data_IF_451285885799
#
_entry.id   IF_451285885799
#
_cell.length_a   1.000
_cell.length_b   1.000
_cell.length_c   1.000
_cell.angle_alpha   90.00
_cell.angle_beta   90.00
_cell.angle_gamma   90.00
#
_symmetry.space_group_name_H-M   'P 1'
#
loop_
_entity.id
_entity.type
_entity.pdbx_description
1 polymer ?
#
# COMPACT_ATOMS: atom_id res chain seq x y z
N UNK A 1 12.85 87.81 164.61
CA UNK A 1 13.07 86.36 164.00
C UNK A 1 12.37 85.95 163.36
N UNK A 2 12.71 86.25 162.03
CA UNK A 2 13.94 86.33 161.01
C UNK A 2 13.27 84.09 160.32
N UNK A 3 12.91 84.45 158.90
CA UNK A 3 12.75 83.53 157.64
C UNK A 3 12.86 83.62 156.76
N UNK A 4 13.74 84.63 156.31
CA UNK A 4 14.19 85.69 155.15
C UNK A 4 15.31 84.35 154.36
N UNK A 5 15.56 83.09 154.89
CA UNK A 5 16.97 82.08 154.63
C UNK A 5 16.62 80.86 153.89
N UNK A 6 15.46 80.50 154.02
CA UNK A 6 15.11 79.43 153.04
C UNK A 6 14.04 79.47 151.89
N UNK A 7 13.82 80.72 151.30
CA UNK A 7 13.79 80.73 149.80
C UNK A 7 14.59 80.52 148.56
N UNK A 8 16.01 80.61 149.00
CA UNK A 8 17.07 80.53 147.71
C UNK A 8 17.87 78.93 147.78
N UNK A 9 17.58 77.77 148.57
CA UNK A 9 18.27 76.74 148.55
C UNK A 9 17.16 76.15 147.67
N UNK A 10 16.04 76.25 147.57
CA UNK A 10 14.51 75.95 146.86
C UNK A 10 14.64 75.86 144.98
N UNK A 11 15.49 77.02 144.77
CA UNK A 11 15.98 77.44 143.42
C UNK A 11 16.70 76.84 142.47
N UNK A 12 18.17 76.35 142.89
CA UNK A 12 18.79 75.66 142.30
C UNK A 12 18.68 74.16 142.09
N UNK A 13 18.12 73.14 143.12
CA UNK A 13 17.68 71.89 143.06
C UNK A 13 16.50 71.71 141.45
N UNK A 14 15.48 72.69 141.51
CA UNK A 14 14.70 73.01 139.94
C UNK A 14 15.39 72.88 139.02
N UNK A 15 16.60 73.30 138.62
CA UNK A 15 16.81 73.59 137.55
C UNK A 15 17.88 72.44 136.87
N UNK A 16 18.37 71.76 137.67
CA UNK A 16 19.17 70.80 137.64
C UNK A 16 18.30 69.58 137.06
N UNK A 17 17.00 69.35 137.69
CA UNK A 17 16.39 68.64 136.75
C UNK A 17 15.45 68.49 135.72
N UNK A 18 15.46 69.60 135.78
CA UNK A 18 14.72 70.30 134.17
C UNK A 18 15.56 70.19 133.26
N UNK A 19 16.84 70.30 133.10
CA UNK A 19 17.89 69.62 132.17
C UNK A 19 17.81 68.60 132.13
N UNK A 20 17.52 67.25 133.05
CA UNK A 20 17.76 65.97 132.27
C UNK A 20 16.64 65.78 132.12
N UNK A 21 15.22 65.94 132.49
CA UNK A 21 14.53 66.13 131.70
C UNK A 21 13.73 66.21 130.42
N UNK A 22 14.12 67.66 129.54
CA UNK A 22 14.79 67.59 128.61
C UNK A 22 15.32 66.81 127.51
N UNK A 23 16.86 66.71 128.23
CA UNK A 23 17.27 65.49 127.29
C UNK A 23 16.40 64.11 127.04
N UNK A 24 15.96 63.35 128.34
CA UNK A 24 15.58 62.30 127.61
C UNK A 24 14.22 62.71 127.41
N UNK A 25 13.46 63.63 126.94
CA UNK A 25 12.21 63.93 126.28
C UNK A 25 12.93 64.21 124.67
N UNK A 26 14.02 64.70 124.50
CA UNK A 26 14.73 64.54 123.25
C UNK A 26 15.16 63.57 122.74
N UNK A 27 15.65 62.74 123.27
CA UNK A 27 15.81 61.02 122.99
C UNK A 27 14.98 60.63 122.76
N UNK A 28 14.45 60.52 122.95
CA UNK A 28 12.55 59.80 122.84
C UNK A 28 11.72 60.50 121.99
N UNK A 29 12.35 61.69 121.62
CA UNK A 29 12.01 62.30 120.17
C UNK A 29 12.38 62.01 119.13
N UNK A 30 13.79 61.48 119.11
CA UNK A 30 14.88 61.23 118.38
C UNK A 30 14.70 59.91 117.85
N UNK A 31 14.19 58.75 119.04
CA UNK A 31 14.20 57.44 119.02
C UNK A 31 12.90 57.68 118.16
N UNK A 32 12.03 58.00 118.37
CA UNK A 32 10.62 57.90 117.70
C UNK A 32 10.53 58.65 116.30
N UNK A 33 11.15 59.37 115.90
CA UNK A 33 11.78 60.10 114.90
C UNK A 33 12.11 58.79 114.29
N UNK A 34 13.25 57.96 114.64
CA UNK A 34 14.18 57.20 113.96
C UNK A 34 12.91 55.90 113.86
N UNK A 35 12.62 55.64 114.49
CA UNK A 35 11.74 54.26 114.86
C UNK A 35 10.43 54.87 113.99
N UNK A 36 9.93 55.95 113.28
CA UNK A 36 8.73 56.13 111.83
C UNK A 36 9.54 56.62 111.03
N UNK A 37 10.93 56.92 110.86
CA UNK A 37 11.37 56.70 109.67
C UNK A 37 11.59 54.99 108.68
N UNK A 38 11.89 54.57 110.11
CA UNK A 38 12.62 52.88 110.19
C UNK A 38 11.02 52.47 109.25
N UNK A 39 9.65 53.08 110.17
CA UNK A 39 7.96 52.14 109.37
C UNK A 39 7.94 53.10 108.20
N UNK A 40 8.59 54.01 107.90
CA UNK A 40 7.97 54.57 106.42
C UNK A 40 9.06 54.00 105.47
N UNK A 41 10.34 53.94 105.71
CA UNK A 41 11.34 52.97 104.93
C UNK A 41 10.83 51.77 104.46
N UNK A 42 10.24 50.91 105.65
CA UNK A 42 9.56 49.74 105.68
C UNK A 42 8.60 49.77 104.64
N UNK A 43 7.62 50.82 104.98
CA UNK A 43 6.25 50.61 103.69
C UNK A 43 6.78 51.42 102.50
N UNK A 44 7.70 52.26 102.54
CA UNK A 44 8.27 52.47 101.19
C UNK A 44 8.48 51.24 100.07
N UNK A 45 9.69 50.43 100.83
CA UNK A 45 10.15 49.04 100.37
C UNK A 45 8.84 47.96 99.98
N UNK A 46 7.86 47.56 100.95
CA UNK A 46 6.79 47.14 100.90
C UNK A 46 6.05 47.54 99.78
N UNK A 47 5.77 49.03 99.52
CA UNK A 47 5.23 49.67 98.37
C UNK A 47 5.88 49.27 97.09
N UNK A 48 6.94 49.44 96.66
CA UNK A 48 8.03 49.20 96.02
C UNK A 48 8.19 47.57 95.78
N UNK A 49 8.04 46.80 96.46
CA UNK A 49 7.87 45.21 96.22
C UNK A 49 6.80 45.06 95.67
N UNK A 50 5.66 45.57 96.18
CA UNK A 50 4.33 45.44 95.53
C UNK A 50 3.40 45.87 94.16
N UNK A 51 4.68 47.19 93.69
CA UNK A 51 4.04 47.61 92.50
C UNK A 51 5.15 47.21 91.23
N UNK A 52 6.19 46.35 91.56
CA UNK A 52 7.63 45.76 91.31
C UNK A 52 6.87 44.28 90.66
N UNK A 53 6.26 43.39 91.61
CA UNK A 53 5.16 42.39 91.76
C UNK A 53 4.03 42.34 90.42
N UNK A 54 3.28 43.83 90.76
CA UNK A 54 2.12 43.89 89.97
C UNK A 54 2.48 44.10 88.50
N UNK A 55 3.60 44.68 88.02
CA UNK A 55 4.64 45.08 87.39
C UNK A 55 4.66 44.06 86.57
N UNK A 56 5.27 43.04 86.88
CA UNK A 56 5.57 42.15 86.69
C UNK A 56 4.55 40.79 86.30
N UNK A 57 3.59 40.60 87.16
CA UNK A 57 2.46 40.46 86.87
C UNK A 57 1.53 40.64 85.77
N UNK A 58 1.40 42.22 85.56
CA UNK A 58 1.04 42.83 83.92
C UNK A 58 2.21 42.42 82.95
N UNK A 59 3.05 42.56 83.30
CA UNK A 59 3.94 41.92 82.40
C UNK A 59 3.46 40.68 81.52
N UNK A 60 3.63 39.62 82.60
CA UNK A 60 2.80 38.05 82.26
C UNK A 60 2.18 38.05 81.27
N UNK A 61 0.95 38.58 82.09
CA UNK A 61 -0.08 38.75 81.26
C UNK A 61 -0.44 39.18 79.94
N UNK A 62 0.48 40.40 79.55
CA UNK A 62 0.51 40.72 78.22
C UNK A 62 1.30 39.64 77.41
N UNK A 63 2.18 38.85 77.95
CA UNK A 63 2.71 38.21 77.34
C UNK A 63 2.08 37.11 77.29
N UNK A 64 1.54 36.38 78.30
CA UNK A 64 0.24 35.05 78.02
C UNK A 64 -0.66 35.50 76.43
N UNK A 65 -0.88 37.21 76.81
CA UNK A 65 -2.35 37.54 75.56
C UNK A 65 -1.96 37.55 74.80
N UNK A 66 -0.35 37.66 74.32
CA UNK A 66 -0.21 37.63 72.94
C UNK A 66 0.41 36.53 72.20
N UNK A 67 0.73 35.19 73.52
CA UNK A 67 0.90 33.49 72.75
C UNK A 67 -0.27 32.99 72.68
N UNK A 68 -1.70 33.56 73.41
CA UNK A 68 -2.48 32.98 73.08
C UNK A 68 -3.63 33.54 71.78
N UNK A 69 -2.77 35.24 71.44
CA UNK A 69 -3.49 35.41 70.30
C UNK A 69 -2.92 34.85 69.33
N UNK A 70 -1.42 34.30 69.01
CA UNK A 70 -0.43 33.48 68.46
C UNK A 70 -0.88 32.22 68.14
N UNK A 71 -1.19 31.85 69.19
CA UNK A 71 -1.60 30.72 69.08
C UNK A 71 -3.61 30.25 68.99
N UNK A 72 -4.17 31.11 68.91
CA UNK A 72 -5.51 31.69 68.00
C UNK A 72 -5.56 31.46 66.43
N UNK A 73 -4.56 32.63 66.19
CA UNK A 73 -4.43 33.00 64.92
C UNK A 73 -3.54 31.46 63.92
N UNK A 74 -2.92 30.72 64.97
CA UNK A 74 -2.06 29.60 64.05
C UNK A 74 -3.10 28.76 63.92
N UNK A 75 -4.00 28.04 64.93
CA UNK A 75 -5.15 27.70 64.84
C UNK A 75 -6.39 27.33 63.63
N UNK A 76 -6.61 29.23 63.57
CA UNK A 76 -7.33 29.67 62.20
C UNK A 76 -6.52 29.48 61.14
N UNK A 77 -5.41 29.82 60.67
CA UNK A 77 -5.03 29.26 59.70
C UNK A 77 -5.15 27.90 59.28
N UNK A 78 -4.51 26.88 60.26
CA UNK A 78 -4.36 25.73 59.72
C UNK A 78 -5.85 24.95 59.81
N UNK A 79 -6.95 25.83 60.06
CA UNK A 79 -8.26 25.26 59.61
C UNK A 79 -8.45 25.58 58.63
N UNK A 80 -8.22 26.87 58.22
CA UNK A 80 -8.45 27.69 56.84
C UNK A 80 -7.95 26.42 56.08
N UNK A 81 -6.83 26.70 55.69
CA UNK A 81 -6.20 25.57 55.37
C UNK A 81 -6.34 24.09 54.75
N UNK A 82 -6.47 23.67 56.55
CA UNK A 82 -7.66 22.46 56.30
C UNK A 82 -8.96 22.15 55.46
N UNK A 83 -9.77 23.05 55.27
CA UNK A 83 -11.07 23.51 54.78
C UNK A 83 -11.00 23.31 53.55
N UNK A 84 -9.68 24.61 52.83
CA UNK A 84 -9.52 24.74 51.25
C UNK A 84 -9.25 23.38 51.02
N UNK A 85 -8.36 22.87 51.32
CA UNK A 85 -8.01 20.89 50.85
C UNK A 85 -9.02 20.35 51.00
N UNK A 86 -10.43 19.97 51.64
CA UNK A 86 -10.82 19.44 52.06
C UNK A 86 -12.36 19.94 50.67
N UNK A 87 -12.03 21.07 50.43
CA UNK A 87 -13.10 21.57 49.16
C UNK A 87 -12.26 21.24 48.05
N UNK A 88 -11.17 21.62 48.02
CA UNK A 88 -10.24 21.32 46.83
C UNK A 88 -10.62 19.66 46.72
N UNK A 89 -10.56 18.88 47.31
CA UNK A 89 -10.40 17.43 47.11
C UNK A 89 -12.20 17.10 46.60
N UNK A 90 -13.08 18.05 47.24
CA UNK A 90 -14.43 17.81 46.91
C UNK A 90 -14.73 17.96 45.36
N UNK A 91 -14.24 19.49 45.00
CA UNK A 91 -14.13 19.33 43.62
C UNK A 91 -13.58 18.32 42.63
N UNK A 92 -12.27 17.83 43.34
CA UNK A 92 -11.78 16.83 42.08
C UNK A 92 -12.32 15.82 42.24
N UNK A 93 -13.06 14.88 43.28
CA UNK A 93 -14.31 14.05 43.12
C UNK A 93 -15.27 14.38 42.19
N UNK A 94 -16.03 15.28 42.72
CA UNK A 94 -17.05 16.19 41.58
C UNK A 94 -16.72 15.62 40.08
N UNK A 95 -15.15 16.22 39.79
CA UNK A 95 -15.02 16.49 38.42
C UNK A 95 -14.84 14.73 38.06
N UNK A 96 -14.25 13.97 38.39
CA UNK A 96 -13.93 12.01 38.36
C UNK A 96 -15.50 11.72 38.19
N UNK A 97 -16.27 12.07 39.20
CA UNK A 97 -17.88 11.52 38.93
C UNK A 97 -18.41 11.80 37.55
N UNK A 98 -18.27 13.27 36.99
CA UNK A 98 -18.71 13.62 35.57
C UNK A 98 -18.02 13.17 34.42
N UNK A 99 -16.87 13.09 34.69
CA UNK A 99 -15.72 12.08 33.67
C UNK A 99 -16.73 10.67 33.17
N UNK A 100 -16.66 9.75 34.34
CA UNK A 100 -16.68 8.47 34.49
C UNK A 100 -17.98 7.77 33.63
N UNK A 101 -19.09 8.22 33.70
CA UNK A 101 -20.06 8.01 32.41
C UNK A 101 -19.75 8.62 30.72
N UNK A 102 -18.94 9.58 30.54
CA UNK A 102 -18.21 9.78 29.31
C UNK A 102 -17.12 8.66 28.81
N UNK A 103 -16.57 8.15 30.07
CA UNK A 103 -15.57 7.20 29.79
C UNK A 103 -16.06 5.95 29.94
N UNK A 104 -17.43 5.82 30.15
CA UNK A 104 -17.79 4.39 30.06
C UNK A 104 -18.88 3.86 28.85
N UNK A 105 -19.45 5.78 28.13
CA UNK A 105 -20.02 5.79 27.08
C UNK A 105 -19.16 5.10 26.10
N UNK A 106 -17.71 5.62 25.77
CA UNK A 106 -16.42 5.44 24.83
C UNK A 106 -15.98 3.92 24.76
N UNK A 107 -16.26 3.54 26.30
CA UNK A 107 -15.88 2.18 26.29
C UNK A 107 -16.97 1.44 25.81
N UNK A 108 -18.19 1.61 25.86
CA UNK A 108 -19.41 0.69 25.42
C UNK A 108 -19.33 1.23 23.71
N UNK A 109 -18.66 2.65 23.11
CA UNK A 109 -18.77 2.29 21.93
C UNK A 109 -17.67 1.77 21.59
N UNK A 110 -16.39 1.42 21.79
CA UNK A 110 -15.15 0.59 21.87
C UNK A 110 -15.96 -1.02 22.09
N UNK A 111 -16.41 -1.04 22.45
CA UNK A 111 -16.88 -2.68 23.05
C UNK A 111 -17.75 -2.65 21.80
N UNK A 112 -18.43 -2.06 21.17
CA UNK A 112 -19.50 -2.24 20.06
C UNK A 112 -18.85 -2.57 18.89
N UNK A 113 -18.39 -1.76 18.50
CA UNK A 113 -17.00 -1.87 17.49
C UNK A 113 -16.36 -2.79 17.15
N UNK A 114 -15.31 -3.33 18.50
CA UNK A 114 -14.96 -4.45 18.12
C UNK A 114 -16.32 -5.88 17.92
N UNK A 115 -17.31 -5.87 19.23
CA UNK A 115 -18.36 -6.43 18.14
C UNK A 115 -18.38 -6.73 17.11
N UNK A 116 -18.76 -5.41 16.37
CA UNK A 116 -19.37 -5.14 15.12
C UNK A 116 -17.89 -6.48 14.11
N UNK A 117 -16.48 -5.76 14.31
CA UNK A 117 -15.44 -6.38 13.83
C UNK A 117 -15.56 -7.56 13.54
N UNK A 118 -15.86 -8.36 14.68
CA UNK A 118 -15.77 -9.59 15.37
C UNK A 118 -17.35 -10.99 14.52
N UNK A 119 -18.57 -9.63 14.30
CA UNK A 119 -19.48 -10.29 13.87
C UNK A 119 -19.82 -10.07 12.37
N UNK A 120 -19.18 -9.15 11.78
CA UNK A 120 -19.28 -9.14 10.24
C UNK A 120 -18.20 -9.05 9.59
N UNK A 121 -16.65 -8.44 10.04
CA UNK A 121 -15.68 -9.10 9.30
C UNK A 121 -15.21 -10.45 9.12
N UNK A 122 -16.22 -11.99 9.28
CA UNK A 122 -15.36 -13.20 8.74
C UNK A 122 -16.59 -12.91 7.90
N UNK A 123 -17.75 -11.80 7.24
CA UNK A 123 -18.41 -12.16 6.56
C UNK A 123 -17.64 -11.65 4.99
N UNK A 124 -16.64 -10.33 5.17
CA UNK A 124 -16.37 -9.73 3.91
C UNK A 124 -14.29 -10.76 3.88
N UNK A 125 -13.93 -11.67 4.89
CA UNK A 125 -12.73 -11.94 4.95
C UNK A 125 -12.75 -13.19 3.17
N UNK A 126 -13.39 -14.12 3.13
CA UNK A 126 -13.63 -14.41 1.60
C UNK A 126 -13.80 -13.31 0.48
N UNK A 127 -14.82 -11.83 0.75
CA UNK A 127 -14.32 -11.21 -0.41
C UNK A 127 -13.28 -10.39 -0.71
N UNK A 128 -12.67 -10.13 0.59
CA UNK A 128 -11.22 -9.40 0.42
C UNK A 128 -10.22 -10.49 -0.15
N UNK A 129 -10.62 -12.04 0.40
CA UNK A 129 -9.49 -12.51 -0.21
C UNK A 129 -9.90 -13.03 -1.75
N UNK A 130 -10.83 -12.79 -2.46
CA UNK A 130 -11.60 -13.38 -3.78
C UNK A 130 -11.54 -12.04 -4.50
N UNK A 131 -11.65 -10.60 -4.49
CA UNK A 131 -10.73 -9.53 -4.83
C UNK A 131 -9.35 -9.51 -4.92
N UNK A 132 -8.73 -9.71 -3.92
CA UNK A 132 -7.35 -9.78 -4.21
C UNK A 132 -6.63 -11.08 -5.29
N UNK A 133 -7.31 -11.68 -5.30
CA UNK A 133 -7.15 -12.93 -6.36
C UNK A 133 -7.57 -12.74 -7.88
N UNK A 134 -9.18 -11.79 -8.25
CA UNK A 134 -9.03 -11.07 -8.97
C UNK A 134 -7.85 -10.66 -9.56
N UNK A 135 -8.26 -9.34 -8.42
CA UNK A 135 -6.41 -8.23 -9.02
C UNK A 135 -5.48 -8.78 -8.76
N UNK A 136 -4.66 -9.57 -8.36
CA UNK A 136 -3.55 -10.60 -9.11
C UNK A 136 -3.64 -11.26 -10.39
N UNK A 137 -5.13 -11.95 -11.06
CA UNK A 137 -5.12 -12.43 -12.08
C UNK A 137 -5.37 -11.82 -12.88
N UNK A 138 -5.31 -10.27 -13.10
CA UNK A 138 -5.48 -9.45 -13.81
C UNK A 138 -4.18 -8.74 -14.08
N UNK A 139 -3.27 -8.25 -12.94
CA UNK A 139 -2.29 -7.71 -12.77
C UNK A 139 -1.13 -8.83 -13.65
N UNK A 140 -1.19 -10.01 -13.48
CA UNK A 140 -0.69 -10.97 -14.15
C UNK A 140 -1.26 -11.07 -15.44
N UNK A 141 -2.13 -11.08 -16.34
CA UNK A 141 -2.81 -11.15 -17.57
C UNK A 141 -2.20 -9.66 -18.08
N UNK A 142 -2.02 -8.77 -17.41
CA UNK A 142 -1.35 -7.50 -17.95
C UNK A 142 -0.02 -7.58 -18.29
N UNK A 143 0.58 -7.93 -17.28
CA UNK A 143 1.89 -8.44 -17.62
C UNK A 143 2.31 -9.53 -18.84
N UNK A 144 1.71 -10.08 -18.62
CA UNK A 144 1.51 -11.41 -19.83
C UNK A 144 1.61 -10.87 -20.90
N UNK A 145 0.47 -9.85 -20.87
CA UNK A 145 0.05 -9.07 -22.75
C UNK A 145 1.50 -8.49 -22.90
N UNK A 146 2.87 -7.96 -22.31
CA UNK A 146 3.94 -7.20 -22.30
C UNK A 146 4.65 -8.01 -22.70
N UNK A 147 5.03 -9.29 -21.76
CA UNK A 147 6.21 -10.02 -21.72
C UNK A 147 6.26 -11.47 -22.32
N UNK A 148 4.31 -12.08 -22.48
CA UNK A 148 4.18 -13.59 -22.96
C UNK A 148 3.37 -13.97 -22.12
N UNK A 149 2.65 -14.63 -22.42
CA UNK A 149 1.43 -15.33 -21.37
C UNK A 149 2.31 -17.16 -20.92
N UNK A 150 3.10 -17.10 -21.89
CA UNK A 150 4.17 -18.27 -21.30
C UNK A 150 5.01 -18.09 -19.69
N UNK A 151 5.29 -17.20 -19.80
CA UNK A 151 6.13 -16.35 -17.91
C UNK A 151 5.27 -16.94 -17.45
N UNK A 152 4.21 -16.37 -17.32
CA UNK A 152 3.03 -16.00 -15.96
C UNK A 152 2.25 -17.37 -16.27
N UNK A 153 2.09 -18.25 -17.08
CA UNK A 153 1.38 -19.38 -17.05
C UNK A 153 2.00 -19.74 -15.70
N UNK A 154 3.16 -20.22 -14.92
CA UNK A 154 3.44 -21.07 -13.81
C UNK A 154 2.94 -20.41 -12.86
N UNK A 155 3.26 -19.01 -12.83
CA UNK A 155 2.97 -18.56 -11.46
C UNK A 155 1.33 -18.41 -11.38
N UNK A 156 0.14 -18.44 -12.46
CA UNK A 156 -1.15 -18.34 -12.47
C UNK A 156 -1.66 -19.11 -11.93
N UNK A 157 -0.91 -20.69 -12.27
CA UNK A 157 -1.16 -22.15 -12.16
C UNK A 157 -0.92 -22.55 -10.89
N UNK A 158 0.33 -21.26 -9.88
CA UNK A 158 0.23 -21.61 -8.54
C UNK A 158 -0.84 -20.97 -7.20
N UNK A 159 -1.16 -19.90 -8.14
CA UNK A 159 -1.77 -18.50 -7.21
C UNK A 159 -2.83 -19.33 -7.76
N UNK A 160 -3.91 -19.89 -8.60
CA UNK A 160 -4.97 -20.64 -8.91
C UNK A 160 -4.84 -21.59 -8.98
N UNK A 161 -4.24 -22.58 -8.13
CA UNK A 161 -4.29 -23.81 -8.14
C UNK A 161 -5.80 -25.23 -7.57
N UNK A 162 -6.45 -24.32 -7.09
CA UNK A 162 -7.88 -24.64 -7.01
C UNK A 162 -8.57 -24.18 -8.46
N UNK A 163 -8.19 -23.73 -8.94
CA UNK A 163 -9.47 -23.08 -10.72
C UNK A 163 -8.89 -24.14 -11.55
N UNK A 164 -9.76 -25.12 -11.67
CA UNK A 164 -9.40 -26.33 -13.03
C UNK A 164 -9.48 -25.82 -14.18
N UNK A 165 -10.15 -24.41 -14.39
CA UNK A 165 -9.95 -24.02 -15.92
C UNK A 165 -9.26 -23.18 -16.13
N UNK A 166 -8.46 -22.62 -14.90
CA UNK A 166 -6.97 -21.77 -15.05
C UNK A 166 -6.17 -22.66 -15.29
N UNK A 167 -5.86 -24.07 -14.43
CA UNK A 167 -4.97 -25.19 -14.65
C UNK A 167 -5.16 -25.83 -15.91
N UNK A 168 -5.98 -25.66 -16.62
CA UNK A 168 -6.31 -26.70 -17.85
C UNK A 168 -5.61 -25.88 -19.10
N UNK A 169 -6.00 -24.28 -18.84
CA UNK A 169 -5.61 -23.54 -19.76
C UNK A 169 -3.82 -22.93 -19.39
N UNK A 170 -3.02 -23.07 -18.42
CA UNK A 170 -2.23 -23.15 -18.08
C UNK A 170 -0.90 -24.43 -18.59
N UNK A 171 -1.77 -25.24 -18.32
CA UNK A 171 -0.86 -26.82 -18.69
C UNK A 171 -1.19 -26.56 -20.40
N UNK A 172 -2.05 -26.30 -21.14
CA UNK A 172 -2.16 -25.91 -22.25
C UNK A 172 -0.96 -24.99 -22.88
N UNK A 173 -0.45 -24.26 -22.36
CA UNK A 173 0.53 -23.22 -22.72
C UNK A 173 1.97 -23.51 -22.30
N UNK A 174 1.96 -24.52 -21.14
CA UNK A 174 3.25 -25.06 -20.50
C UNK A 174 3.80 -26.02 -21.45
N UNK A 175 2.59 -26.73 -22.01
CA UNK A 175 2.98 -27.88 -22.48
C UNK A 175 3.50 -27.94 -24.06
N UNK A 176 3.20 -26.58 -24.98
CA UNK A 176 3.27 -26.42 -26.09
C UNK A 176 4.84 -26.33 -26.10
N UNK A 177 5.23 -26.60 -27.27
CA UNK A 177 6.71 -26.54 -27.52
C UNK A 177 7.16 -25.37 -27.82
N UNK A 178 8.81 -25.61 -27.42
CA UNK A 178 9.65 -24.01 -27.77
C UNK A 178 10.33 -23.73 -28.77
N UNK A 179 9.82 -23.58 -30.11
CA UNK A 179 10.13 -22.74 -31.14
C UNK A 179 9.84 -21.85 -30.81
N UNK A 180 10.73 -20.73 -30.92
CA UNK A 180 10.24 -19.20 -31.38
C UNK A 180 9.06 -18.83 -31.93
N UNK A 181 7.54 -18.83 -31.26
CA UNK A 181 6.55 -18.16 -31.84
C UNK A 181 6.76 -17.20 -32.57
N UNK A 182 5.86 -16.32 -33.10
CA UNK A 182 5.77 -15.46 -32.95
C UNK A 182 4.79 -14.53 -32.58
N UNK A 183 4.93 -13.53 -32.13
CA UNK A 183 4.66 -12.79 -30.89
C UNK A 183 3.14 -11.41 -31.07
N UNK A 184 3.02 -11.63 -32.63
CA UNK A 184 1.77 -10.73 -33.32
C UNK A 184 1.45 -11.28 -34.53
N UNK A 185 0.35 -10.52 -34.82
CA UNK A 185 -0.25 -11.18 -36.53
C UNK A 185 1.04 -10.87 -37.28
N UNK A 186 1.53 -9.76 -37.63
CA UNK A 186 1.92 -8.97 -38.38
C UNK A 186 3.77 -9.82 -38.39
N UNK A 187 3.94 -10.35 -37.07
CA UNK A 187 5.08 -11.60 -37.02
C UNK A 187 4.76 -12.63 -37.89
N UNK A 188 3.26 -13.25 -37.57
CA UNK A 188 3.02 -14.46 -38.14
C UNK A 188 2.98 -13.80 -39.66
N UNK A 189 2.28 -12.98 -40.20
CA UNK A 189 2.23 -12.62 -41.97
C UNK A 189 3.57 -12.49 -42.56
N UNK A 190 4.29 -11.77 -41.54
CA UNK A 190 5.70 -11.13 -42.36
C UNK A 190 6.36 -12.98 -42.58
N UNK A 191 6.32 -14.24 -41.78
CA UNK A 191 7.00 -15.46 -41.57
C UNK A 191 6.31 -16.26 -42.45
N UNK A 192 4.93 -15.98 -42.90
CA UNK A 192 4.28 -16.33 -43.92
C UNK A 192 4.08 -16.08 -44.95
N UNK A 193 4.38 -14.97 -45.36
CA UNK A 193 4.76 -13.86 -46.41
C UNK A 193 5.90 -15.15 -46.84
N UNK A 194 7.15 -14.90 -46.51
CA UNK A 194 8.18 -15.27 -45.81
C UNK A 194 8.56 -16.84 -47.20
N UNK A 195 8.18 -17.57 -46.38
CA UNK A 195 7.82 -19.05 -46.40
C UNK A 195 7.14 -19.25 -47.88
N UNK A 196 5.89 -18.66 -47.74
CA UNK A 196 5.21 -18.45 -49.33
C UNK A 196 6.01 -18.07 -50.43
N UNK A 197 6.72 -17.06 -50.68
CA UNK A 197 8.07 -16.41 -51.55
C UNK A 197 8.90 -17.11 -51.65
N UNK A 198 9.56 -18.35 -50.63
CA UNK A 198 10.11 -18.61 -50.73
C UNK A 198 10.21 -20.66 -51.72
N UNK A 199 8.81 -20.83 -51.12
CA UNK A 199 8.11 -22.00 -51.87
C UNK A 199 7.83 -21.76 -53.44
N UNK A 200 7.02 -20.26 -53.95
CA UNK A 200 7.37 -20.06 -54.95
C UNK A 200 8.76 -19.94 -55.39
N UNK A 201 9.61 -19.02 -54.99
CA UNK A 201 10.63 -19.25 -56.06
C UNK A 201 11.42 -20.79 -56.19
N UNK A 202 10.91 -21.99 -55.11
CA UNK A 202 11.79 -23.25 -55.73
C UNK A 202 10.94 -23.92 -57.04
N UNK A 203 9.45 -23.76 -56.74
CA UNK A 203 8.89 -24.09 -57.48
C UNK A 203 9.05 -23.34 -59.27
N UNK A 204 9.22 -22.33 -58.79
CA UNK A 204 9.26 -20.92 -60.29
C UNK A 204 10.55 -21.74 -60.95
N UNK A 205 11.91 -21.94 -59.75
CA UNK A 205 12.77 -22.60 -60.59
C UNK A 205 12.79 -24.14 -61.18
N UNK A 206 11.89 -25.28 -60.63
CA UNK A 206 11.22 -26.12 -61.33
C UNK A 206 10.75 -25.93 -62.30
N UNK A 207 10.08 -25.25 -62.65
CA UNK A 207 9.56 -24.97 -63.99
C UNK A 207 10.12 -24.26 -64.72
N UNK A 208 10.63 -23.16 -64.67
CA UNK A 208 11.76 -23.18 -65.73
C UNK A 208 12.68 -24.08 -66.15
N UNK A 209 13.37 -24.68 -65.41
CA UNK A 209 14.08 -26.44 -65.84
C UNK A 209 13.65 -27.01 -66.45
N UNK A 210 12.16 -27.19 -66.15
CA UNK A 210 10.96 -28.14 -67.10
C UNK A 210 10.68 -27.50 -68.66
N UNK A 211 10.98 -26.14 -68.38
CA UNK A 211 10.16 -25.73 -69.65
C UNK A 211 11.18 -25.49 -70.55
N UNK A 212 12.26 -25.79 -70.07
CA UNK A 212 13.77 -25.55 -70.89
C UNK A 212 14.28 -26.95 -71.69
N UNK A 213 13.19 -27.78 -71.08
CA UNK A 213 13.56 -29.34 -71.86
C UNK A 213 12.44 -29.26 -72.70
N UNK A 214 13.54 -29.52 -74.15
CA UNK A 214 12.52 -29.62 -75.68
C UNK A 214 11.97 -30.74 -75.32
N UNK A 215 9.93 -29.98 -75.52
CA UNK A 215 8.98 -30.91 -75.85
C UNK A 215 8.91 -31.05 -77.67
N UNK A 216 8.68 -31.53 -78.03
CA UNK A 216 8.12 -31.52 -79.39
C UNK A 216 6.76 -31.00 -79.61
N UNK A 217 6.48 -30.10 -80.57
CA UNK A 217 5.88 -29.08 -80.90
C UNK A 217 4.36 -29.94 -81.31
N UNK A 218 3.28 -29.63 -80.82
CA UNK A 218 1.78 -29.55 -81.04
C UNK A 218 0.98 -28.26 -80.34
N UNK A 219 0.52 -27.86 -81.68
CA UNK A 219 -0.90 -27.04 -81.37
C UNK A 219 -1.42 -26.23 -80.24
N UNK A 220 -1.41 -24.72 -80.29
CA UNK A 220 -2.59 -24.04 -79.91
C UNK A 220 -3.84 -24.45 -79.34
N UNK A 221 -4.35 -24.16 -78.26
CA UNK A 221 -5.95 -23.77 -78.00
C UNK A 221 -5.85 -23.85 -76.39
N UNK A 222 -6.32 -22.62 -75.87
CA UNK A 222 -6.25 -22.03 -74.37
C UNK A 222 -6.61 -23.10 -73.67
N UNK A 223 -6.32 -23.20 -72.13
CA UNK A 223 -6.71 -23.51 -71.00
C UNK A 223 -6.83 -22.91 -69.49
N UNK A 224 -7.55 -22.76 -68.70
CA UNK A 224 -7.64 -21.83 -67.62
C UNK A 224 -6.30 -21.98 -66.65
N UNK A 225 -5.13 -22.40 -66.95
CA UNK A 225 -3.53 -22.17 -66.44
C UNK A 225 -2.79 -21.43 -67.52
N UNK A 226 -3.24 -20.18 -68.25
CA UNK A 226 -2.96 -19.81 -69.12
C UNK A 226 -2.02 -18.44 -68.75
N UNK A 227 -2.03 -17.82 -67.11
CA UNK A 227 -1.57 -17.08 -67.00
C UNK A 227 0.24 -17.14 -66.09
N UNK A 228 0.23 -18.54 -65.62
CA UNK A 228 1.77 -18.71 -65.52
C UNK A 228 2.51 -19.54 -66.83
N UNK A 229 1.72 -19.61 -67.47
CA UNK A 229 2.18 -20.51 -68.48
C UNK A 229 2.70 -19.56 -69.91
N UNK A 230 1.75 -18.42 -69.63
CA UNK A 230 1.53 -17.18 -70.88
C UNK A 230 2.78 -16.01 -69.64
N UNK A 231 2.45 -15.81 -68.91
CA UNK A 231 3.78 -15.77 -67.71
C UNK A 231 5.18 -16.03 -68.90
N UNK A 232 5.84 -17.48 -68.52
CA UNK A 232 6.76 -17.72 -68.92
C UNK A 232 7.08 -17.32 -70.68
N UNK A 233 5.63 -17.99 -71.64
CA UNK A 233 6.17 -17.45 -72.63
C UNK A 233 6.44 -15.94 -72.90
N UNK A 234 6.14 -15.16 -72.53
CA UNK A 234 6.53 -13.67 -71.89
C UNK A 234 8.09 -13.25 -71.96
N UNK A 235 8.68 -14.61 -70.99
CA UNK A 235 9.54 -14.35 -70.80
C UNK A 235 10.78 -14.36 -71.36
N UNK A 236 10.59 -15.86 -72.67
CA UNK A 236 11.13 -15.69 -73.35
C UNK A 236 11.49 -14.81 -74.79
N UNK A 237 10.82 -13.93 -74.31
CA UNK A 237 10.48 -12.89 -75.48
C UNK A 237 11.43 -11.33 -75.01
N UNK A 238 11.61 -11.67 -73.64
CA UNK A 238 12.54 -10.00 -73.16
C UNK A 238 13.90 -9.77 -73.76
N UNK A 239 14.57 -10.97 -74.36
CA UNK A 239 15.46 -11.27 -74.91
C UNK A 239 15.58 -10.03 -76.61
N UNK A 240 14.41 -9.65 -76.78
CA UNK A 240 14.39 -9.00 -78.10
C UNK A 240 13.56 -7.72 -77.67
N UNK A 241 13.63 -7.39 -76.57
CA UNK A 241 12.65 -5.90 -75.87
C UNK A 241 13.33 -4.44 -75.29
N UNK A 242 13.43 -3.94 -75.96
CA UNK A 242 13.83 -2.60 -76.00
C UNK A 242 14.42 -1.99 -74.32
N UNK A 243 15.06 -1.47 -74.39
CA UNK A 243 15.59 -0.79 -72.58
C UNK A 243 14.32 -0.38 -71.81
N UNK A 244 13.63 0.19 -73.00
CA UNK A 244 11.84 1.23 -72.33
C UNK A 244 11.39 -0.42 -71.33
N UNK A 245 11.08 -1.35 -72.58
CA UNK A 245 9.76 -2.33 -71.93
C UNK A 245 10.76 -3.65 -71.43
N UNK A 246 12.10 -3.20 -70.95
CA UNK A 246 13.12 -4.22 -70.18
C UNK A 246 12.61 -3.68 -68.91
N UNK A 247 12.43 -2.01 -68.59
CA UNK A 247 12.11 -1.36 -67.44
C UNK A 247 10.81 -1.63 -67.28
N UNK A 248 10.15 -1.67 -67.97
CA UNK A 248 8.64 -1.81 -67.75
C UNK A 248 8.02 -3.45 -67.22
N UNK A 249 8.40 -4.31 -68.11
CA UNK A 249 8.62 -5.47 -67.53
C UNK A 249 9.42 -5.77 -66.29
N UNK A 250 10.00 -5.60 -65.60
CA UNK A 250 10.71 -4.89 -63.99
C UNK A 250 9.58 -4.92 -63.41
N UNK A 251 8.89 -3.50 -63.84
CA UNK A 251 8.36 -2.35 -62.85
C UNK A 251 6.81 -3.77 -63.03
N UNK A 252 6.35 -4.12 -64.24
CA UNK A 252 5.39 -5.48 -63.81
C UNK A 252 5.77 -6.54 -62.58
N UNK A 253 6.80 -7.30 -62.89
CA UNK A 253 7.41 -8.06 -61.75
C UNK A 253 7.45 -7.75 -60.12
N UNK A 254 7.74 -6.59 -59.91
CA UNK A 254 8.04 -5.64 -58.70
C UNK A 254 6.98 -5.21 -58.13
N UNK A 255 5.48 -5.28 -59.14
CA UNK A 255 4.36 -4.85 -58.79
C UNK A 255 3.31 -6.54 -58.34
N UNK A 256 4.04 -7.26 -59.54
CA UNK A 256 2.98 -8.13 -58.97
C UNK A 256 3.45 -8.86 -57.56
N UNK A 257 4.92 -8.64 -57.24
CA UNK A 257 5.55 -9.28 -56.02
C UNK A 257 4.65 -8.93 -54.75
N UNK A 258 4.15 -7.29 -54.80
CA UNK A 258 3.70 -6.18 -54.11
C UNK A 258 2.28 -6.63 -53.36
N UNK A 259 1.64 -7.47 -55.11
CA UNK A 259 0.18 -7.40 -54.89
C UNK A 259 0.25 -8.62 -54.29
N UNK A 260 0.93 -9.65 -54.61
CA UNK A 260 0.82 -11.18 -53.92
C UNK A 260 0.94 -11.03 -52.64
N UNK A 261 2.49 -9.65 -52.11
CA UNK A 261 2.61 -9.98 -50.87
C UNK A 261 1.39 -9.12 -50.12
N UNK A 262 0.85 -8.15 -50.70
CA UNK A 262 -0.50 -7.96 -50.37
C UNK A 262 -1.78 -8.78 -50.11
N UNK A 263 -1.84 -9.55 -50.73
CA UNK A 263 -2.51 -10.97 -50.70
C UNK A 263 -2.18 -12.04 -49.69
N UNK A 264 -0.89 -11.99 -49.33
CA UNK A 264 -0.51 -12.91 -48.04
C UNK A 264 -0.47 -12.16 -46.92
N UNK A 265 -0.97 -11.22 -46.75
CA UNK A 265 -0.90 -10.16 -45.28
C UNK A 265 -1.99 -10.96 -44.26
N UNK A 266 -1.59 -11.02 -43.29
CA UNK A 266 -2.53 -11.83 -42.62
C UNK A 266 -2.91 -10.72 -41.80
N UNK A 267 -4.34 -10.32 -41.46
CA UNK A 267 -4.63 -9.03 -40.69
C UNK A 267 -5.23 -9.59 -39.07
N UNK A 268 -6.27 -10.86 -39.28
CA UNK A 268 -7.11 -11.21 -38.35
C UNK A 268 -6.31 -12.67 -37.76
N UNK A 269 -6.33 -13.19 -36.36
CA UNK A 269 -6.06 -14.47 -36.02
C UNK A 269 -7.01 -15.79 -36.82
N UNK A 270 -8.36 -15.30 -37.50
CA UNK A 270 -9.52 -16.17 -38.83
C UNK A 270 -8.26 -16.42 -40.20
N UNK A 271 -7.31 -14.89 -40.23
CA UNK A 271 -6.55 -15.37 -41.64
C UNK A 271 -5.81 -16.44 -41.54
N UNK A 272 -4.53 -16.20 -39.82
CA UNK A 272 -3.76 -16.96 -39.55
C UNK A 272 -4.29 -18.45 -39.47
N UNK A 273 -5.67 -18.49 -39.14
CA UNK A 273 -6.25 -19.66 -38.74
C UNK A 273 -6.50 -20.24 -40.78
N UNK A 274 -7.22 -19.75 -41.33
CA UNK A 274 -6.92 -19.86 -43.09
C UNK A 274 -5.64 -20.45 -43.27
N UNK A 275 -4.51 -19.70 -43.59
CA UNK A 275 -3.67 -19.76 -43.73
C UNK A 275 -3.15 -21.03 -43.18
N UNK A 276 -2.93 -21.53 -42.18
CA UNK A 276 -2.73 -23.12 -41.69
C UNK A 276 -3.91 -24.14 -42.15
N UNK A 277 -5.15 -23.76 -42.71
CA UNK A 277 -5.35 -24.73 -43.35
C UNK A 277 -5.12 -24.79 -44.76
N UNK A 278 -4.93 -23.66 -45.66
CA UNK A 278 -4.10 -23.63 -47.00
C UNK A 278 -2.77 -24.21 -47.10
N UNK A 279 -1.87 -24.19 -46.20
CA UNK A 279 -0.90 -24.85 -46.17
C UNK A 279 -0.74 -26.59 -45.68
N UNK A 280 -2.00 -26.82 -44.67
CA UNK A 280 -2.01 -28.52 -45.04
C UNK A 280 -2.66 -28.76 -46.17
N UNK A 281 -3.70 -28.12 -47.15
CA UNK A 281 -4.13 -28.38 -48.20
C UNK A 281 -2.84 -29.04 -49.65
N UNK A 282 -2.40 -27.68 -48.89
CA UNK A 282 -0.72 -27.22 -49.97
C UNK A 282 -0.20 -28.82 -49.79
N UNK A 283 0.34 -29.06 -48.35
CA UNK A 283 1.09 -30.43 -48.15
C UNK A 283 0.27 -31.59 -48.58
N UNK A 284 -1.11 -31.75 -48.44
CA UNK A 284 -2.03 -33.12 -49.24
C UNK A 284 -1.25 -32.84 -50.66
N UNK A 285 -1.76 -31.90 -51.50
CA UNK A 285 -1.20 -31.91 -52.92
C UNK A 285 0.07 -32.31 -53.16
N UNK A 286 1.07 -31.99 -52.21
CA UNK A 286 2.68 -32.25 -52.77
C UNK A 286 2.68 -33.37 -52.15
N UNK A 287 2.73 -33.89 -50.90
CA UNK A 287 2.32 -34.98 -50.66
C UNK A 287 1.78 -36.41 -51.48
N UNK A 288 0.81 -36.54 -51.95
CA UNK A 288 -0.08 -37.70 -52.30
C UNK A 288 0.51 -38.28 -53.71
N UNK A 289 1.24 -39.18 -53.38
CA UNK A 289 1.92 -40.48 -54.32
C UNK A 289 0.90 -40.78 -54.94
N UNK A 290 0.05 -40.42 -55.07
CA UNK A 290 -1.34 -40.79 -56.13
C UNK A 290 -2.67 -39.99 -56.03
N UNK A 291 -3.04 -39.53 -56.98
CA UNK A 291 -4.27 -38.77 -57.17
C UNK A 291 -5.74 -39.15 -56.54
N UNK A 292 -5.77 -39.21 -55.26
CA UNK A 292 -7.43 -39.27 -54.88
C UNK A 292 -8.43 -38.62 -55.52
N UNK A 293 -8.86 -38.98 -56.18
CA UNK A 293 -10.02 -38.95 -57.25
C UNK A 293 -10.95 -38.54 -56.46
N UNK A 294 -11.30 -37.29 -56.04
CA UNK A 294 -12.37 -36.62 -55.19
C UNK A 294 -12.67 -35.69 -55.90
N UNK A 295 -13.70 -35.65 -57.32
CA UNK A 295 -14.99 -34.74 -57.76
C UNK A 295 -14.71 -33.12 -57.53
N UNK A 296 -14.01 -32.53 -58.43
CA UNK A 296 -14.10 -31.79 -59.27
C UNK A 296 -13.76 -31.31 -60.66
N UNK A 297 -14.56 -32.05 -61.80
CA UNK A 297 -14.54 -31.58 -63.35
C UNK A 297 -13.11 -32.49 -63.56
N UNK A 298 -13.31 -33.59 -64.82
CA UNK A 298 -12.64 -33.98 -65.57
C UNK A 298 -12.20 -33.24 -66.80
N UNK A 299 -10.50 -33.63 -66.86
CA UNK A 299 -9.82 -34.43 -67.95
C UNK A 299 -8.27 -34.81 -67.60
N UNK A 300 -8.46 -35.96 -68.15
CA UNK A 300 -6.83 -36.68 -67.72
C UNK A 300 -5.77 -35.74 -69.00
N UNK A 301 -4.71 -35.66 -68.69
CA UNK A 301 -3.68 -34.93 -69.43
C UNK A 301 -2.50 -35.73 -69.05
N UNK A 302 -1.19 -36.48 -69.01
CA UNK A 302 -0.20 -37.21 -69.29
C UNK A 302 1.07 -36.10 -68.90
N UNK A 303 0.73 -35.09 -68.60
CA UNK A 303 1.57 -33.83 -68.40
C UNK A 303 1.96 -33.12 -67.61
N UNK A 304 0.86 -32.99 -66.50
CA UNK A 304 0.79 -32.39 -65.06
C UNK A 304 1.42 -33.37 -63.85
N UNK A 305 1.13 -34.49 -64.23
CA UNK A 305 2.08 -35.82 -63.31
C UNK A 305 3.53 -35.49 -63.23
N UNK A 306 4.21 -35.82 -64.32
CA UNK A 306 5.12 -35.32 -64.87
C UNK A 306 6.11 -34.37 -63.65
N UNK A 307 5.56 -33.14 -64.32
CA UNK A 307 5.72 -31.79 -63.69
C UNK A 307 5.86 -31.78 -62.39
N UNK A 308 4.89 -32.42 -61.67
CA UNK A 308 4.39 -32.51 -60.00
C UNK A 308 5.42 -33.24 -59.28
N UNK A 309 5.83 -34.60 -59.80
CA UNK A 309 7.23 -35.55 -60.05
C UNK A 309 8.32 -34.55 -59.45
N UNK A 310 8.44 -33.52 -60.47
CA UNK A 310 9.68 -33.07 -60.49
C UNK A 310 10.16 -32.10 -59.27
N UNK A 311 8.78 -31.06 -59.04
CA UNK A 311 8.47 -30.61 -58.04
C UNK A 311 8.47 -31.44 -56.95
N UNK A 312 7.89 -32.67 -56.64
CA UNK A 312 8.45 -33.19 -55.30
C UNK A 312 9.93 -33.73 -55.18
N UNK A 313 10.24 -33.87 -56.48
CA UNK A 313 11.64 -35.03 -55.86
C UNK A 313 12.93 -33.16 -55.62
N UNK A 314 13.05 -32.33 -56.34
CA UNK A 314 13.51 -30.80 -55.90
C UNK A 314 13.92 -30.66 -54.25
N UNK A 315 15.13 -30.64 -54.12
CA UNK A 315 15.62 -30.45 -53.16
C UNK A 315 15.54 -29.08 -52.19
N UNK A 316 15.02 -28.25 -53.01
CA UNK A 316 14.58 -26.60 -52.70
C UNK A 316 13.42 -26.69 -52.49
N UNK A 317 12.96 -27.50 -52.90
CA UNK A 317 10.84 -27.64 -53.00
C UNK A 317 11.34 -27.90 -51.20
N UNK A 318 11.53 -29.37 -51.29
CA UNK A 318 11.73 -30.17 -50.01
C UNK A 318 11.80 -29.00 -49.01
N UNK A 319 13.08 -28.25 -48.82
CA UNK A 319 13.23 -27.46 -48.40
C UNK A 319 12.70 -26.41 -47.71
N UNK A 320 11.88 -25.63 -49.08
CA UNK A 320 10.57 -24.72 -48.40
C UNK A 320 9.53 -25.17 -47.72
N UNK A 321 9.15 -26.40 -47.88
CA UNK A 321 8.37 -27.27 -47.52
C UNK A 321 8.48 -27.88 -45.99
N UNK A 322 9.85 -27.78 -45.63
CA UNK A 322 10.32 -27.90 -44.44
C UNK A 322 9.93 -26.80 -43.58
N UNK A 323 10.46 -25.28 -44.15
CA UNK A 323 9.85 -24.14 -43.61
C UNK A 323 8.92 -23.91 -43.09
N UNK A 324 7.89 -23.97 -44.27
CA UNK A 324 6.68 -23.98 -43.96
C UNK A 324 5.69 -24.87 -42.59
N UNK A 325 6.41 -26.01 -42.75
CA UNK A 325 6.08 -26.85 -41.80
C UNK A 325 6.62 -26.27 -40.34
N UNK A 326 7.71 -25.86 -40.50
CA UNK A 326 8.25 -24.96 -38.92
C UNK A 326 6.99 -23.37 -38.41
N UNK A 327 6.85 -22.88 -39.92
CA UNK A 327 5.90 -21.74 -39.52
C UNK A 327 4.52 -22.36 -39.08
N UNK A 328 3.97 -23.57 -39.75
CA UNK A 328 2.73 -23.97 -39.32
C UNK A 328 2.65 -24.50 -37.69
N UNK A 329 3.93 -24.98 -37.41
CA UNK A 329 4.09 -25.78 -36.04
C UNK A 329 3.93 -24.15 -35.23
N UNK A 330 5.16 -23.37 -35.37
CA UNK A 330 4.78 -21.80 -34.77
C UNK A 330 3.86 -21.38 -34.43
N UNK A 331 3.19 -21.00 -35.57
CA UNK A 331 1.64 -20.48 -35.60
C UNK A 331 0.31 -21.25 -34.80
N UNK A 332 0.51 -22.38 -35.04
CA UNK A 332 -0.56 -22.98 -33.88
C UNK A 332 -0.41 -23.11 -32.48
N UNK A 333 1.27 -22.65 -32.30
CA UNK A 333 1.68 -22.31 -30.88
C UNK A 333 0.96 -20.82 -30.44
N UNK A 334 1.28 -20.06 -31.51
CA UNK A 334 0.74 -18.71 -31.36
C UNK A 334 -0.69 -18.54 -31.00
N UNK A 335 -1.52 -19.18 -32.18
CA UNK A 335 -2.98 -19.50 -31.76
C UNK A 335 -3.31 -20.03 -30.63
N UNK A 336 -2.88 -20.84 -30.29
CA UNK A 336 -2.84 -21.91 -28.84
C UNK A 336 -3.05 -20.81 -27.42
N UNK A 337 -1.60 -20.14 -27.82
CA UNK A 337 -1.54 -18.79 -26.80
C UNK A 337 -2.38 -17.99 -26.94
N UNK A 338 -3.00 -17.48 -27.73
CA UNK A 338 -4.17 -16.01 -28.09
C UNK A 338 -5.31 -16.77 -27.57
N UNK A 339 -5.56 -17.78 -27.74
CA UNK A 339 -7.15 -18.44 -27.78
C UNK A 339 -6.59 -18.67 -25.49
N UNK A 340 -5.72 -19.22 -25.35
CA UNK A 340 -5.67 -19.39 -23.94
C UNK A 340 -5.46 -17.85 -22.81
N UNK A 341 -4.96 -17.03 -23.85
CA UNK A 341 -4.63 -15.60 -23.29
C UNK A 341 -6.30 -14.91 -22.89
N UNK A 342 -7.07 -15.00 -24.66
CA UNK A 342 -8.52 -14.29 -24.46
C UNK A 342 -9.48 -15.15 -22.97
N UNK A 343 -9.71 -16.64 -22.88
CA UNK A 343 -9.91 -17.22 -22.00
C UNK A 343 -9.51 -17.36 -20.78
N UNK A 344 -8.57 -16.41 -20.70
CA UNK A 344 -8.04 -16.20 -19.08
C UNK A 344 -8.44 -14.58 -18.77
N UNK A 345 -8.65 -13.90 -20.10
CA UNK A 345 -9.18 -12.80 -19.61
C UNK A 345 -10.45 -12.75 -19.62
N UNK A 346 -11.51 -13.34 -20.25
CA UNK A 346 -12.34 -13.85 -19.82
C UNK A 346 -13.18 -14.45 -19.05
N UNK A 347 -12.24 -15.10 -18.59
CA UNK A 347 -12.54 -15.52 -16.71
C UNK A 347 -12.21 -14.50 -16.03
N UNK A 348 -11.12 -13.79 -15.97
CA UNK A 348 -11.22 -12.59 -14.62
C UNK A 348 -12.18 -11.86 -14.78
N UNK A 349 -12.44 -11.81 -16.23
CA UNK A 349 -14.17 -10.71 -16.19
C UNK A 349 -15.04 -11.19 -15.81
N UNK A 350 -15.15 -12.75 -15.90
CA UNK A 350 -16.29 -13.24 -15.25
C UNK A 350 -16.36 -13.27 -13.78
N UNK A 351 -15.14 -13.32 -13.33
CA UNK A 351 -14.71 -13.02 -11.90
C UNK A 351 -14.85 -11.89 -10.75
N UNK A 352 -14.65 -10.74 -12.23
CA UNK A 352 -14.96 -9.63 -11.51
C UNK A 352 -16.37 -8.96 -11.49
N UNK A 353 -16.89 -9.57 -12.45
CA UNK A 353 -18.50 -9.30 -12.38
C UNK A 353 -19.27 -10.20 -11.12
N UNK A 354 -18.84 -11.39 -10.92
CA UNK A 354 -19.33 -12.46 -10.09
C UNK A 354 -19.43 -11.45 -9.15
N UNK A 355 -18.71 -11.43 -8.11
CA UNK A 355 -17.89 -10.49 -7.37
C UNK A 355 -18.54 -9.00 -7.00
N UNK A 356 -19.05 -8.37 -8.35
CA UNK A 356 -19.76 -7.47 -7.92
C UNK A 356 -21.19 -7.03 -7.97
N UNK A 357 -21.85 -8.46 -9.22
CA UNK A 357 -23.13 -8.54 -8.79
C UNK A 357 -23.68 -9.23 -7.50
N UNK A 358 -23.01 -9.79 -6.49
CA UNK A 358 -23.14 -10.67 -5.42
C UNK A 358 -23.41 -8.82 -4.52
N UNK A 359 -23.35 -7.69 -4.65
CA UNK A 359 -23.42 -6.94 -3.99
C UNK A 359 -24.89 -6.07 -4.27
N UNK A 360 -25.55 -6.45 -5.60
CA UNK A 360 -26.72 -5.74 -6.08
C UNK A 360 -28.10 -6.48 -5.81
N UNK A 361 -28.01 -7.79 -4.97
CA UNK A 361 -29.07 -8.75 -4.55
C UNK A 361 -29.36 -8.44 -3.48
N UNK A 362 -29.71 -7.43 -2.78
CA UNK A 362 -30.48 -6.49 -1.72
C UNK A 362 -31.97 -7.63 -1.56
#
# INVERSE_FOLDING_TARGET
MSYQHVAAFGAVGALSVLGVVKGTQWRRVELRRAELNEEYTKIMEEMRTLNEERLTHDERLAAKETETKGTAETVDILWSDRLERYAQANKDLHAYLAALPEAIGALKGLSNHYRYMSEEMPRFTGFDIACSKVHQLALMLEHGRVVGIERVAETVQNVFAAEPLIQTVCTSITAAPAPLHPRSIDAASSTFSFCMEELDRAVGAVAMRHAMRPEKPQATMPGIFSDSVRRLVGMFQADTLSKGQRQLAERRKDLERVLRRAQRQLHTEDDVRAALEYTKELDKLLSSESPEKTVFLRSPSFSNDEFLVAVRSDAEVKKAIQQLHLWRDSATTFLVHRQAEGALYSYSLLLAETLTSVNEVK
#
